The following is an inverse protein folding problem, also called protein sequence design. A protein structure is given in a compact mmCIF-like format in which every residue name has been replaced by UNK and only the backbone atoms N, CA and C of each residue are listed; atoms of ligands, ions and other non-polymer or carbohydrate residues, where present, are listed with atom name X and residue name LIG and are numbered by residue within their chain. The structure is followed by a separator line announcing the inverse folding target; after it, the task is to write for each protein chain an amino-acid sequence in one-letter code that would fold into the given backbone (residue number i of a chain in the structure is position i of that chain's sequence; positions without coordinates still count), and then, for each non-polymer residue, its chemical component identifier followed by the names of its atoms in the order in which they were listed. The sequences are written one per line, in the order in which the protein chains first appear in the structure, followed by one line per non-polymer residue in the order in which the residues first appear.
data_IF_693713024437
#
_entry.id   IF_693713024437
#
_cell.length_a   1.000
_cell.length_b   1.000
_cell.length_c   1.000
_cell.angle_alpha   90.00
_cell.angle_beta   90.00
_cell.angle_gamma   90.00
#
_symmetry.space_group_name_H-M   'P 1'
#
loop_
_entity.id
_entity.type
_entity.pdbx_description
1 polymer ?
#
# COMPACT_ATOMS: atom_id res chain seq x y z
N UNK A 1 15.84 -20.92 -6.26
CA UNK A 1 14.84 -20.58 -5.32
C UNK A 1 15.10 -18.70 -5.17
N UNK A 2 14.69 -17.92 -5.62
CA UNK A 2 14.72 -16.90 -4.95
C UNK A 2 13.93 -16.70 -3.71
N UNK A 3 14.61 -16.55 -2.36
CA UNK A 3 14.00 -17.20 -1.61
C UNK A 3 12.75 -16.21 -1.09
N UNK A 4 11.96 -16.53 -0.66
CA UNK A 4 10.93 -16.09 0.54
C UNK A 4 11.61 -16.65 1.49
N UNK A 5 11.20 -15.50 2.75
CA UNK A 5 11.42 -15.73 4.18
C UNK A 5 10.31 -16.01 4.93
N UNK A 6 10.51 -17.28 5.80
CA UNK A 6 9.71 -18.35 5.95
C UNK A 6 9.74 -17.89 7.64
N UNK A 7 8.49 -16.65 8.00
CA UNK A 7 8.42 -16.91 9.87
C UNK A 7 8.20 -18.28 10.78
N UNK A 8 9.15 -18.15 11.10
CA UNK A 8 9.47 -19.44 12.35
C UNK A 8 9.29 -19.41 14.07
N UNK A 9 9.27 -18.68 14.00
CA UNK A 9 8.92 -17.79 15.46
C UNK A 9 7.73 -17.97 16.04
N UNK A 10 7.14 -18.46 16.87
CA UNK A 10 5.62 -18.82 17.04
C UNK A 10 5.14 -17.45 17.48
N UNK A 11 6.15 -17.03 18.42
CA UNK A 11 5.66 -16.04 19.08
C UNK A 11 5.20 -14.68 18.54
N UNK A 12 6.02 -14.37 17.16
CA UNK A 12 5.60 -13.53 16.51
C UNK A 12 4.45 -13.78 15.80
N UNK A 13 4.54 -15.17 15.45
CA UNK A 13 2.81 -15.40 14.55
C UNK A 13 1.56 -14.76 15.42
N UNK A 14 1.64 -15.79 16.47
CA UNK A 14 0.70 -15.28 17.81
C UNK A 14 0.31 -13.70 17.87
N UNK A 15 1.53 -12.72 17.93
CA UNK A 15 1.72 -11.40 18.18
C UNK A 15 0.96 -11.19 17.10
N UNK A 16 1.08 -11.26 15.88
CA UNK A 16 0.50 -10.93 14.61
C UNK A 16 -1.11 -10.89 14.50
N UNK A 17 -1.51 -12.21 15.08
CA UNK A 17 -2.90 -12.79 14.72
C UNK A 17 -3.51 -12.25 16.08
N UNK A 18 -2.94 -11.83 16.89
CA UNK A 18 -3.88 -11.08 18.42
C UNK A 18 -3.87 -9.62 17.44
N UNK A 19 -2.63 -9.05 17.10
CA UNK A 19 -3.19 -7.73 16.33
C UNK A 19 -4.00 -7.36 15.20
N UNK A 20 -3.95 -8.46 14.60
CA UNK A 20 -5.23 -8.56 13.49
C UNK A 20 -6.94 -8.53 14.18
N UNK A 21 -6.72 -8.87 15.37
CA UNK A 21 -8.12 -8.76 16.23
C UNK A 21 -9.41 -9.68 15.34
N UNK A 22 -9.15 -10.43 14.96
CA UNK A 22 -9.94 -11.50 13.88
C UNK A 22 -11.12 -11.90 14.47
N UNK A 23 -12.19 -11.60 14.14
CA UNK A 23 -13.66 -12.11 14.88
C UNK A 23 -13.77 -13.58 14.12
N UNK A 24 -14.52 -14.42 15.00
CA UNK A 24 -15.01 -15.65 14.33
C UNK A 24 -15.81 -15.91 13.05
N UNK A 25 -16.71 -14.57 13.06
CA UNK A 25 -17.39 -14.25 11.67
C UNK A 25 -16.46 -13.77 10.41
N UNK A 26 -14.94 -13.93 10.56
CA UNK A 26 -14.35 -12.95 9.36
C UNK A 26 -13.96 -13.87 8.64
N UNK A 27 -13.98 -13.55 7.37
CA UNK A 27 -13.08 -14.01 6.52
C UNK A 27 -11.93 -12.92 6.23
N UNK A 28 -10.91 -14.29 6.04
CA UNK A 28 -9.19 -13.80 6.24
C UNK A 28 -8.69 -14.39 5.29
N UNK A 29 -8.00 -12.99 4.94
CA UNK A 29 -7.13 -13.15 3.39
C UNK A 29 -5.73 -13.36 4.23
N UNK A 30 -5.00 -14.50 3.85
CA UNK A 30 -3.54 -14.54 3.90
C UNK A 30 -3.17 -14.57 2.79
N UNK A 31 -1.75 -13.86 2.58
CA UNK A 31 -1.05 -13.84 1.37
C UNK A 31 0.72 -14.23 1.77
N UNK A 32 0.65 -14.76 1.09
CA UNK A 32 2.40 -15.79 1.30
C UNK A 32 2.38 -16.72 2.20
N UNK A 33 1.14 -17.57 2.62
CA UNK A 33 0.50 -18.78 3.41
C UNK A 33 1.87 -19.38 4.19
N UNK A 34 3.04 -19.79 2.91
CA UNK A 34 4.22 -20.50 2.49
C UNK A 34 3.37 -22.09 2.83
N UNK A 35 4.18 -22.51 3.85
CA UNK A 35 4.26 -23.90 4.47
C UNK A 35 2.70 -23.84 5.70
N UNK A 36 1.83 -22.92 5.77
CA UNK A 36 0.73 -23.15 6.55
C UNK A 36 1.44 -22.78 7.99
N UNK A 37 2.31 -21.97 8.47
CA UNK A 37 2.47 -21.94 9.83
C UNK A 37 2.04 -20.75 10.28
N UNK A 38 1.42 -19.85 9.86
CA UNK A 38 0.71 -18.77 10.29
C UNK A 38 -1.21 -19.13 9.83
N UNK A 39 -1.36 -19.56 8.48
CA UNK A 39 -2.39 -20.24 8.14
C UNK A 39 -3.48 -20.94 9.33
N UNK A 40 -2.74 -22.31 9.84
CA UNK A 40 -3.45 -22.73 10.74
C UNK A 40 -3.63 -22.28 11.86
N UNK A 41 -3.03 -21.36 12.59
CA UNK A 41 -3.78 -20.46 13.61
C UNK A 41 -4.79 -19.51 13.00
N UNK A 42 -5.00 -19.18 11.63
CA UNK A 42 -5.86 -18.19 11.34
C UNK A 42 -6.91 -18.98 11.15
N UNK A 43 -6.88 -20.10 10.65
CA UNK A 43 -8.24 -21.22 10.84
C UNK A 43 -8.75 -21.34 12.00
N UNK A 44 -7.91 -21.46 13.29
CA UNK A 44 -8.41 -21.96 14.23
C UNK A 44 -9.17 -19.92 14.99
N UNK A 45 -9.24 -19.51 14.31
CA UNK A 45 -9.82 -17.55 15.03
C UNK A 45 -11.08 -17.43 13.65
N UNK A 46 -10.92 -17.55 12.61
CA UNK A 46 -11.81 -17.24 11.57
C UNK A 46 -12.73 -18.16 11.17
N UNK A 47 -13.95 -17.72 10.39
CA UNK A 47 -15.13 -18.39 9.70
C UNK A 47 -14.27 -19.13 8.33
N UNK A 48 -13.73 -18.45 7.68
CA UNK A 48 -12.57 -19.12 6.78
C UNK A 48 -11.80 -18.66 5.97
N UNK A 49 -10.57 -18.92 5.74
CA UNK A 49 -8.94 -18.21 5.48
C UNK A 49 -8.92 -18.43 3.66
N UNK A 50 -9.03 -17.76 3.03
CA UNK A 50 -8.75 -17.40 1.95
C UNK A 50 -7.01 -17.26 1.65
N UNK A 51 -5.95 -18.02 1.53
CA UNK A 51 -4.69 -18.28 1.42
C UNK A 51 -4.62 -17.95 -0.20
N UNK A 52 -3.58 -16.77 -0.41
CA UNK A 52 -2.85 -16.63 -2.22
C UNK A 52 -1.15 -16.96 -1.56
N UNK A 53 -0.86 -17.89 -2.35
CA UNK A 53 0.55 -18.74 -2.54
C UNK A 53 0.51 -18.78 -3.83
N UNK A 54 2.17 -18.44 -4.33
CA UNK A 54 2.41 -18.50 -5.50
C UNK A 54 2.95 -19.74 -6.16
N UNK A 55 4.33 -19.85 -5.20
CA UNK A 55 4.41 -21.31 -5.23
C UNK A 55 3.76 -22.89 -4.79
N UNK A 56 3.32 -23.42 -5.88
CA UNK A 56 2.37 -24.79 -5.82
C UNK A 56 2.67 -25.88 -5.32
N UNK A 57 4.40 -25.93 -4.59
CA UNK A 57 4.93 -27.01 -3.93
C UNK A 57 4.64 -26.83 -2.33
N UNK A 58 4.38 -25.39 -1.86
CA UNK A 58 3.42 -24.94 -0.59
C UNK A 58 2.45 -25.36 -0.67
N UNK A 59 1.63 -24.87 -1.93
CA UNK A 59 0.51 -25.15 -1.93
C UNK A 59 0.19 -26.63 -1.69
N UNK A 60 0.99 -28.17 -1.59
CA UNK A 60 0.72 -29.00 -1.66
C UNK A 60 0.80 -29.24 -0.31
N UNK A 61 1.84 -28.49 0.23
CA UNK A 61 2.48 -28.84 1.50
C UNK A 61 1.57 -28.17 2.68
N UNK A 62 0.67 -27.39 2.14
CA UNK A 62 -0.42 -26.79 3.45
C UNK A 62 -2.12 -27.41 2.94
N UNK A 63 -1.90 -27.89 1.68
CA UNK A 63 -3.31 -29.26 1.65
C UNK A 63 -3.11 -30.06 2.61
N UNK A 64 -1.65 -30.87 2.52
CA UNK A 64 -1.33 -32.05 3.37
C UNK A 64 -1.80 -31.78 4.86
N UNK A 65 -1.40 -30.39 5.37
CA UNK A 65 -1.09 -30.04 6.13
C UNK A 65 -2.54 -29.82 7.13
N UNK A 66 -3.48 -29.44 6.58
CA UNK A 66 -5.01 -29.41 7.24
C UNK A 66 -5.58 -30.49 6.65
N UNK A 67 -5.77 -31.71 6.05
CA UNK A 67 -6.10 -32.49 5.43
C UNK A 67 -6.61 -33.38 6.69
N UNK A 68 -7.48 -34.01 6.65
CA UNK A 68 -8.25 -34.98 7.59
C UNK A 68 -8.80 -33.92 8.82
N UNK A 69 -8.42 -32.91 9.04
CA UNK A 69 -8.80 -31.75 10.43
C UNK A 69 -10.31 -31.34 9.66
N UNK A 70 -10.87 -30.79 10.84
CA UNK A 70 -12.09 -29.91 10.49
C UNK A 70 -11.70 -28.52 9.96
N UNK A 71 -10.50 -28.31 9.73
CA UNK A 71 -9.59 -27.13 9.27
C UNK A 71 -9.89 -27.13 7.97
N UNK A 72 -9.93 -27.94 7.38
CA UNK A 72 -9.86 -27.76 5.73
C UNK A 72 -10.92 -27.52 5.28
N UNK A 73 -12.24 -27.69 5.48
CA UNK A 73 -13.32 -26.81 4.73
C UNK A 73 -13.73 -25.54 5.31
N UNK A 74 -12.60 -24.89 5.89
CA UNK A 74 -12.26 -23.45 6.07
C UNK A 74 -11.42 -22.78 5.19
N UNK A 75 -9.98 -23.74 4.55
CA UNK A 75 -9.49 -23.29 3.70
C UNK A 75 -9.83 -23.05 2.13
N UNK A 76 -9.61 -22.31 1.93
CA UNK A 76 -9.63 -22.02 0.29
C UNK A 76 -8.12 -21.48 -0.07
N UNK A 77 -7.90 -22.12 -1.55
CA UNK A 77 -6.29 -21.92 -1.25
C UNK A 77 -6.84 -21.26 -2.77
N UNK A 78 -5.63 -19.81 -3.25
CA UNK A 78 -6.07 -19.25 -4.39
C UNK A 78 -4.38 -19.21 -5.09
N UNK A 79 -3.89 -20.13 -5.90
CA UNK A 79 -2.75 -20.17 -6.05
C UNK A 79 -2.05 -19.21 -7.39
N UNK A 80 -1.18 -18.78 -7.46
CA UNK A 80 -0.83 -17.86 -8.30
C UNK A 80 -0.06 -16.20 -7.76
N UNK A 81 -0.15 -15.14 -8.61
CA UNK A 81 0.17 -13.84 -8.94
C UNK A 81 -0.69 -13.30 -7.76
N UNK A 82 -0.79 -12.94 -6.81
CA UNK A 82 -1.51 -12.00 -6.15
C UNK A 82 -1.70 -10.37 -6.78
N UNK A 83 -0.60 -9.88 -7.14
CA UNK A 83 -0.94 -8.32 -7.82
C UNK A 83 -1.81 -8.83 -8.93
N UNK A 84 -2.04 -9.78 -9.89
CA UNK A 84 -2.82 -10.27 -11.08
C UNK A 84 -4.57 -10.63 -10.99
N UNK A 85 -4.37 -11.64 -10.13
CA UNK A 85 -5.50 -12.64 -9.87
C UNK A 85 -6.82 -11.21 -8.90
N UNK A 86 -7.77 -11.35 -8.85
CA UNK A 86 -8.77 -10.55 -8.64
C UNK A 86 -9.32 -11.13 -6.70
N UNK A 87 -8.84 -10.19 -6.24
CA UNK A 87 -9.36 -10.28 -4.68
C UNK A 87 -10.66 -10.77 -4.20
N UNK A 88 -11.01 -11.67 -3.69
CA UNK A 88 -12.43 -12.08 -3.48
C UNK A 88 -12.32 -11.26 -1.78
N UNK A 89 -13.97 -10.98 -1.27
CA UNK A 89 -14.36 -10.26 -0.45
C UNK A 89 -13.65 -10.94 0.98
N UNK A 90 -12.83 -10.43 1.94
CA UNK A 90 -12.41 -10.43 3.16
C UNK A 90 -12.69 -8.99 4.34
N UNK A 91 -12.67 -9.79 5.39
CA UNK A 91 -12.92 -8.85 6.55
C UNK A 91 -11.56 -8.33 6.89
N UNK A 92 -10.27 -9.26 6.93
CA UNK A 92 -9.01 -8.88 7.40
C UNK A 92 -8.22 -9.00 7.15
N UNK A 93 -7.24 -8.85 6.75
CA UNK A 93 -5.68 -9.23 5.76
C UNK A 93 -4.80 -9.77 6.61
N UNK A 94 -3.79 -10.17 6.60
CA UNK A 94 -2.40 -11.01 7.37
C UNK A 94 -2.07 -11.46 5.97
N UNK A 95 -0.75 -10.78 5.82
CA UNK A 95 0.32 -11.01 4.41
C UNK A 95 1.72 -11.21 5.43
N UNK A 96 2.49 -11.88 4.84
CA UNK A 96 4.36 -11.81 5.07
C UNK A 96 4.59 -11.57 3.72
N UNK A 97 4.62 -11.38 3.20
CA UNK A 97 4.76 -11.04 1.39
C UNK A 97 6.62 -10.99 1.32
N UNK A 98 6.75 -11.01 0.48
CA UNK A 98 8.44 -10.67 -0.69
C UNK A 98 8.26 -9.46 -0.82
N UNK A 99 9.28 -8.61 -0.05
CA UNK A 99 9.66 -7.23 0.04
C UNK A 99 8.96 -6.53 -1.29
N UNK A 100 9.52 -7.15 -2.25
CA UNK A 100 9.42 -6.58 -3.94
C UNK A 100 8.10 -6.44 -4.36
N UNK A 101 7.13 -6.95 -3.77
CA UNK A 101 5.75 -6.55 -4.22
C UNK A 101 5.12 -5.89 -3.15
N UNK A 102 5.65 -5.46 -1.84
CA UNK A 102 5.27 -4.72 -1.13
C UNK A 102 4.31 -3.40 -1.03
N UNK A 103 4.88 -2.48 -2.28
CA UNK A 103 3.98 -1.73 -2.43
C UNK A 103 2.94 -1.90 -3.42
N UNK A 104 3.23 -2.53 -4.77
CA UNK A 104 1.79 -2.81 -5.52
C UNK A 104 0.77 -3.27 -4.90
N UNK A 105 1.23 -4.44 -3.77
CA UNK A 105 0.07 -5.01 -3.10
C UNK A 105 -0.46 -3.79 -2.01
N UNK A 106 0.13 -3.19 -1.42
CA UNK A 106 -0.62 -2.04 -0.68
C UNK A 106 -1.78 -1.22 -1.33
N UNK A 107 -1.38 -1.09 -2.75
CA UNK A 107 -2.06 0.28 -2.85
C UNK A 107 -3.10 -1.08 -3.67
N UNK A 108 -2.88 -2.05 -4.32
CA UNK A 108 -4.09 -2.96 -4.90
C UNK A 108 -4.78 -2.92 -3.40
N UNK A 109 -4.75 -3.49 -1.94
CA UNK A 109 -5.57 -3.49 -0.77
C UNK A 109 -6.43 -2.49 -0.77
N UNK A 110 -5.63 -0.86 -0.78
CA UNK A 110 -6.18 0.08 -0.16
C UNK A 110 -7.55 0.61 -1.63
N UNK A 111 -7.52 0.38 -2.77
CA UNK A 111 -8.00 0.61 -3.94
C UNK A 111 -9.32 -0.92 -4.01
N UNK A 112 -8.87 -1.42 -3.28
CA UNK A 112 -10.14 -3.05 -3.18
C UNK A 112 -11.40 -2.82 -2.78
N UNK A 113 -12.44 -3.02 -3.11
CA UNK A 113 -13.56 -3.23 -3.07
C UNK A 113 -14.22 -4.83 -2.74
N UNK A 114 -15.27 -5.19 -1.68
CA UNK A 114 -15.63 -4.10 -0.86
C UNK A 114 -14.55 -3.58 0.19
N UNK A 115 -14.97 -2.75 1.10
CA UNK A 115 -13.93 -2.12 1.82
C UNK A 115 -13.22 -3.74 3.27
N UNK A 116 -12.02 -3.73 3.54
CA UNK A 116 -11.91 -5.04 4.59
C UNK A 116 -11.88 -3.88 6.02
N UNK A 117 -11.57 -4.38 6.90
CA UNK A 117 -11.70 -3.61 8.13
C UNK A 117 -10.74 -3.49 8.42
N UNK A 118 -9.29 -4.07 8.28
CA UNK A 118 -8.11 -3.94 8.57
C UNK A 118 -7.00 -4.86 7.86
N UNK A 119 -5.79 -4.89 7.65
CA UNK A 119 -4.70 -5.36 7.46
C UNK A 119 -3.30 -5.30 8.20
N UNK A 120 -2.84 -6.76 8.33
CA UNK A 120 -1.82 -6.50 9.43
C UNK A 120 -0.46 -7.57 8.45
N UNK A 121 0.12 -6.69 7.99
CA UNK A 121 1.20 -6.84 7.15
C UNK A 121 2.82 -6.83 7.78
N UNK A 122 3.19 -7.59 7.41
CA UNK A 122 5.13 -7.62 8.02
C UNK A 122 5.95 -7.39 6.13
N UNK A 123 6.15 -6.31 6.87
CA UNK A 123 7.69 -5.63 5.56
C UNK A 123 8.67 -5.38 5.79
N UNK A 124 9.85 -5.01 5.38
CA UNK A 124 10.97 -4.53 6.24
C UNK A 124 10.88 -3.29 6.36
N UNK A 125 11.40 -2.96 7.20
CA UNK A 125 12.00 -2.24 8.74
C UNK A 125 11.69 -0.49 7.82
N UNK A 126 12.69 -0.31 6.82
CA UNK A 126 12.86 1.20 6.39
C UNK A 126 11.17 1.06 5.51
N UNK A 127 10.96 0.28 4.49
CA UNK A 127 9.23 0.06 4.28
C UNK A 127 8.17 0.33 5.19
N UNK A 128 7.91 -0.50 6.17
CA UNK A 128 7.30 -0.12 7.16
C UNK A 128 7.33 1.42 7.83
N UNK A 129 8.38 2.00 7.93
CA UNK A 129 8.78 3.36 8.56
C UNK A 129 8.38 4.50 7.10
N UNK A 130 8.40 4.34 6.02
CA UNK A 130 7.82 5.43 5.00
C UNK A 130 6.04 5.10 4.78
N UNK A 131 5.89 4.21 5.10
CA UNK A 131 4.31 3.86 5.45
C UNK A 131 3.84 5.08 6.25
N UNK A 132 4.21 5.42 7.30
CA UNK A 132 3.99 5.92 8.77
C UNK A 132 4.90 7.16 8.64
N UNK A 133 5.71 7.39 7.60
CA UNK A 133 6.25 8.83 8.48
C UNK A 133 5.50 10.20 7.53
N UNK A 134 5.59 11.12 8.95
CA UNK A 134 4.87 12.22 8.96
C UNK A 134 5.83 13.77 8.10
N UNK A 135 4.56 14.38 7.39
CA UNK A 135 5.25 15.46 6.91
C UNK A 135 6.65 15.80 7.62
N UNK A 136 7.93 16.40 6.97
CA UNK A 136 9.18 16.88 7.60
C UNK A 136 10.03 15.88 7.76
N UNK A 137 9.40 14.47 8.26
CA UNK A 137 10.31 13.03 8.35
C UNK A 137 11.35 12.75 7.16
N UNK A 138 12.44 11.87 7.37
CA UNK A 138 13.46 11.76 6.78
C UNK A 138 12.81 10.80 5.28
N UNK A 139 11.89 10.12 5.77
CA UNK A 139 11.51 8.60 5.48
C UNK A 139 9.81 9.52 4.54
N UNK A 140 9.92 10.35 4.94
CA UNK A 140 8.51 11.00 3.90
C UNK A 140 8.72 10.50 2.93
N UNK A 141 7.44 10.67 1.99
CA UNK A 141 7.62 10.08 0.54
C UNK A 141 6.40 9.97 0.04
N UNK A 142 6.19 9.80 -1.39
CA UNK A 142 4.81 9.40 -2.25
C UNK A 142 4.15 8.30 -1.45
N UNK A 143 4.91 7.21 -1.03
CA UNK A 143 4.24 6.36 -0.18
C UNK A 143 3.57 6.59 0.86
N UNK A 144 4.13 7.70 1.61
CA UNK A 144 3.70 7.94 2.75
C UNK A 144 2.45 8.36 2.51
N UNK A 145 2.25 9.47 1.82
CA UNK A 145 1.20 10.53 1.28
C UNK A 145 0.28 10.07 1.12
N UNK A 146 0.17 9.03 -0.13
CA UNK A 146 -0.76 8.32 -0.81
C UNK A 146 -1.33 6.92 0.42
N UNK A 147 -0.68 6.37 1.03
CA UNK A 147 -1.31 5.57 1.84
C UNK A 147 -2.21 6.20 3.09
N UNK A 148 -1.72 7.17 3.38
CA UNK A 148 -2.09 8.17 4.49
C UNK A 148 -3.29 8.90 3.52
N UNK A 149 -3.48 8.85 2.93
CA UNK A 149 -4.62 9.37 2.34
C UNK A 149 -5.47 8.86 2.32
N UNK A 150 -6.04 7.09 1.74
CA UNK A 150 -7.02 6.40 1.93
C UNK A 150 -6.96 5.38 3.14
N UNK A 151 -6.20 5.09 3.80
CA UNK A 151 -6.01 5.04 5.40
C UNK A 151 -5.30 5.30 6.21
N UNK A 152 -5.90 5.04 7.41
CA UNK A 152 -4.95 4.74 8.91
C UNK A 152 -4.03 3.90 8.78
N UNK A 153 -2.72 4.13 9.17
CA UNK A 153 -1.41 3.33 9.43
C UNK A 153 -1.03 3.51 10.33
N UNK A 154 -0.74 2.17 10.91
CA UNK A 154 0.14 1.80 12.50
C UNK A 154 0.93 1.36 12.22
N UNK A 155 2.39 1.48 13.33
CA UNK A 155 3.56 0.43 13.83
C UNK A 155 3.43 -0.49 14.49
N UNK A 156 3.25 -1.25 14.51
CA UNK A 156 2.89 -2.16 15.36
C UNK A 156 3.85 -2.85 16.23
N UNK A 157 5.02 -3.03 15.62
CA UNK A 157 6.06 -3.61 16.37
C UNK A 157 7.50 -4.04 15.25
N UNK A 158 8.76 -4.51 15.93
CA UNK A 158 9.71 -4.45 15.33
C UNK A 158 9.55 -6.37 15.27
N UNK A 159 10.43 -6.62 14.42
CA UNK A 159 10.50 -7.99 14.18
C UNK A 159 11.98 -8.42 13.61
N UNK A 160 12.83 -8.93 14.43
CA UNK A 160 13.94 -9.75 14.29
C UNK A 160 13.88 -10.59 12.92
N UNK A 161 15.04 -10.52 11.95
CA UNK A 161 15.60 -11.22 10.79
C UNK A 161 15.94 -12.47 11.21
N UNK A 162 16.36 -12.83 13.00
CA UNK A 162 16.43 -14.35 13.20
C UNK A 162 15.48 -15.13 13.09
N UNK A 163 14.14 -14.76 13.39
CA UNK A 163 13.08 -14.61 13.53
C UNK A 163 12.59 -15.80 11.81
N UNK A 164 13.63 -15.77 11.23
CA UNK A 164 13.51 -16.41 9.59
C UNK A 164 13.96 -17.57 9.06
N UNK A 165 13.69 -18.19 7.98
CA UNK A 165 14.48 -19.31 7.69
C UNK A 165 14.17 -19.25 6.21
N UNK A 166 15.27 -18.88 5.28
CA UNK A 166 16.60 -18.11 5.81
C UNK A 166 15.92 -16.94 6.38
N UNK A 167 17.04 -16.08 7.17
CA UNK A 167 17.10 -14.96 7.65
C UNK A 167 17.39 -13.97 6.60
N UNK A 168 16.58 -12.96 6.63
CA UNK A 168 16.76 -11.43 5.60
C UNK A 168 17.84 -10.79 6.09
N UNK A 169 18.51 -10.17 5.16
CA UNK A 169 19.52 -9.04 4.98
C UNK A 169 18.83 -7.95 5.95
N UNK A 170 17.94 -7.87 6.22
CA UNK A 170 17.19 -6.55 6.86
C UNK A 170 16.37 -6.56 8.22
N UNK A 171 16.16 -6.12 9.40
CA UNK A 171 14.99 -6.13 10.02
C UNK A 171 13.80 -6.05 9.31
N UNK A 172 12.45 -6.67 10.29
CA UNK A 172 11.18 -6.24 9.35
C UNK A 172 10.45 -5.57 10.49
N UNK A 173 9.32 -4.85 10.00
CA UNK A 173 8.52 -4.66 10.98
C UNK A 173 6.87 -5.27 10.35
N UNK A 174 5.95 -5.14 11.31
CA UNK A 174 4.64 -5.11 11.89
C UNK A 174 3.40 -4.13 11.39
N UNK A 175 3.00 -3.52 10.51
CA UNK A 175 2.12 -2.85 9.74
C UNK A 175 0.70 -3.03 10.29
N UNK A 176 -0.38 -2.12 10.92
CA UNK A 176 -1.68 -2.06 10.58
C UNK A 176 -2.12 -1.19 9.33
N UNK A 177 -3.23 -1.24 8.65
CA UNK A 177 -3.76 -0.34 7.42
C UNK A 177 -5.07 -0.42 8.01
N UNK A 178 -5.89 0.49 7.79
CA UNK A 178 -6.94 0.55 8.23
C UNK A 178 -7.71 1.20 7.26
N UNK A 179 -8.22 1.09 5.90
CA UNK A 179 -9.04 1.94 5.05
C UNK A 179 -10.09 2.89 5.72
N UNK A 180 -9.81 4.27 5.18
CA UNK A 180 -10.67 5.60 5.49
C UNK A 180 -12.40 4.95 4.90
N UNK A 181 -13.00 5.14 6.08
CA UNK A 181 -14.67 4.79 5.30
C UNK A 181 -15.45 5.85 5.73
N UNK A 182 -16.43 6.86 4.77
CA UNK A 182 -16.13 6.39 3.39
C UNK A 182 -14.66 6.74 2.80
N UNK A 183 -13.92 6.68 1.94
CA UNK A 183 -12.92 7.43 1.04
C UNK A 183 -12.82 9.20 1.20
N UNK A 184 -11.68 9.68 0.81
CA UNK A 184 -12.03 11.07 0.73
C UNK A 184 -12.52 11.67 -0.86
N UNK A 185 -12.85 12.61 -0.97
CA UNK A 185 -13.68 12.90 -1.98
C UNK A 185 -12.85 13.33 -3.16
N UNK A 186 -11.84 12.60 -3.45
CA UNK A 186 -10.41 12.88 -4.17
C UNK A 186 -10.47 12.13 -5.17
N UNK A 187 -10.59 12.13 -6.58
CA UNK A 187 -9.55 11.70 -7.90
C UNK A 187 -8.34 11.28 -7.45
N UNK A 188 -8.11 10.00 -7.27
CA UNK A 188 -6.84 9.50 -6.47
C UNK A 188 -5.98 9.30 -8.15
N UNK A 189 -6.26 9.57 -9.08
CA UNK A 189 -5.78 9.54 -10.50
C UNK A 189 -5.13 11.05 -10.26
N UNK A 190 -5.46 11.65 -10.30
CA UNK A 190 -5.11 13.27 -10.19
C UNK A 190 -4.43 13.36 -9.25
N UNK A 191 -4.50 12.90 -8.27
CA UNK A 191 -3.91 13.33 -6.71
C UNK A 191 -2.50 12.50 -6.96
N UNK A 192 -2.35 11.26 -6.93
CA UNK A 192 -1.15 10.17 -7.36
C UNK A 192 -0.36 11.24 -8.44
N UNK A 193 -0.72 11.40 -10.05
CA UNK A 193 0.26 12.56 -10.56
C UNK A 193 0.31 13.63 -9.96
N UNK A 194 -0.32 14.70 -9.25
CA UNK A 194 0.11 16.06 -8.54
C UNK A 194 1.35 15.46 -7.59
N UNK A 195 1.09 14.18 -6.70
CA UNK A 195 2.09 13.91 -5.57
C UNK A 195 3.74 13.23 -6.56
N UNK A 196 3.19 12.71 -7.63
CA UNK A 196 4.17 12.15 -8.38
C UNK A 196 5.16 13.30 -8.84
N UNK A 197 4.95 14.16 -9.29
CA UNK A 197 5.54 15.72 -9.61
C UNK A 197 6.11 16.16 -8.69
N UNK A 198 5.58 16.52 -7.04
CA UNK A 198 6.15 17.40 -6.41
C UNK A 198 6.79 16.31 -5.36
N UNK A 199 7.16 14.98 -5.35
CA UNK A 199 8.14 13.92 -4.71
C UNK A 199 9.39 13.61 -5.61
N UNK A 200 9.67 14.05 -6.71
CA UNK A 200 10.59 13.54 -7.70
C UNK A 200 12.00 14.43 -6.89
N UNK A 201 11.74 15.45 -6.60
CA UNK A 201 13.15 16.31 -5.98
C UNK A 201 12.23 17.20 -4.88
N UNK A 202 11.71 16.18 -3.57
CA UNK A 202 10.91 16.13 -2.51
C UNK A 202 11.75 17.91 -1.90
N UNK A 203 13.23 17.72 -1.60
CA UNK A 203 13.68 18.77 -1.06
C UNK A 203 13.81 20.13 -2.04
N UNK A 204 13.30 20.47 -3.34
CA UNK A 204 13.45 21.52 -3.64
C UNK A 204 12.14 22.18 -3.58
N UNK A 205 11.67 23.27 -4.43
CA UNK A 205 10.62 24.14 -4.24
C UNK A 205 9.60 23.42 -5.64
N UNK A 206 8.28 23.26 -5.19
CA UNK A 206 6.96 23.29 -6.25
C UNK A 206 7.27 23.82 -7.72
N UNK A 207 7.71 25.06 -7.56
CA UNK A 207 8.01 25.80 -8.52
C UNK A 207 9.24 24.71 -9.31
N UNK A 208 9.93 24.51 -8.42
CA UNK A 208 11.10 23.64 -9.77
C UNK A 208 10.67 22.45 -9.95
N UNK A 209 9.82 21.83 -9.00
CA UNK A 209 8.99 20.43 -9.61
C UNK A 209 8.70 20.63 -10.93
N UNK A 210 7.90 21.65 -11.21
CA UNK A 210 6.99 22.31 -12.56
C UNK A 210 7.66 22.09 -13.24
N UNK A 211 8.77 23.10 -13.13
CA UNK A 211 9.79 23.42 -14.67
C UNK A 211 10.19 22.61 -15.31
N UNK A 212 9.46 21.35 -15.33
CA UNK A 212 10.36 20.14 -15.81
C UNK A 212 9.63 20.04 -17.69
N UNK A 213 10.34 20.01 -18.83
CA UNK A 213 9.44 19.90 -19.54
C UNK A 213 8.58 19.13 -19.77
N UNK A 214 8.98 17.47 -19.28
CA UNK A 214 7.85 16.11 -19.53
C UNK A 214 6.69 16.83 -18.72
N UNK A 215 6.26 17.82 -17.36
CA UNK A 215 5.41 18.10 -16.62
C UNK A 215 4.57 19.14 -17.69
N UNK A 216 5.53 19.58 -17.95
CA UNK A 216 4.97 21.08 -18.70
C UNK A 216 3.58 20.43 -19.92
N UNK A 217 4.58 19.59 -20.94
CA UNK A 217 3.71 18.89 -21.43
C UNK A 217 2.70 17.84 -21.29
N UNK A 218 2.95 17.50 -20.77
CA UNK A 218 1.62 16.85 -19.62
C UNK A 218 0.49 17.24 -19.65
N UNK A 219 1.03 18.58 -18.67
CA UNK A 219 -0.30 19.10 -18.31
C UNK A 219 -0.67 20.30 -19.34
N UNK A 220 -0.15 21.12 -20.29
CA UNK A 220 -0.57 21.35 -21.59
C UNK A 220 -1.45 20.65 -22.58
N UNK A 221 -1.29 19.05 -22.53
CA UNK A 221 -2.41 18.27 -23.39
C UNK A 221 -2.82 18.30 -22.68
N UNK A 222 -3.20 18.08 -20.97
CA UNK A 222 -4.66 17.59 -20.52
C UNK A 222 -5.42 19.16 -20.54
N UNK A 223 -4.73 20.26 -19.82
CA UNK A 223 -4.85 22.02 -20.19
C UNK A 223 -6.39 21.55 -21.67
N UNK A 224 -5.19 21.48 -22.67
CA UNK A 224 -6.19 21.25 -23.92
C UNK A 224 -7.45 20.87 -24.19
N UNK A 225 -7.46 19.43 -23.68
CA UNK A 225 -8.35 18.16 -23.40
C UNK A 225 -9.39 18.81 -22.54
N UNK A 226 -8.80 19.49 -21.96
CA UNK A 226 -10.18 20.56 -20.42
C UNK A 226 -10.36 21.65 -21.22
N UNK A 227 -10.03 22.70 -22.07
CA UNK A 227 -10.61 23.71 -22.84
C UNK A 227 -11.83 23.04 -24.43
N UNK A 228 -11.17 21.80 -25.01
CA UNK A 228 -12.08 21.78 -26.13
C UNK A 228 -13.20 21.32 -24.92
N UNK A 229 -13.41 20.36 -24.00
CA UNK A 229 -14.62 19.69 -23.62
C UNK A 229 -15.55 21.17 -22.89
N UNK A 230 -14.79 22.51 -22.71
CA UNK A 230 -15.53 23.09 -21.26
C UNK A 230 -15.98 24.08 -22.95
N UNK A 231 -15.89 24.17 -24.04
CA UNK A 231 -15.69 25.28 -24.95
C UNK A 231 -14.88 26.59 -24.81
N UNK A 232 -13.76 26.95 -23.59
CA UNK A 232 -13.10 27.54 -23.44
C UNK A 232 -11.69 27.75 -24.94
N UNK A 233 -11.58 29.25 -25.20
CA UNK A 233 -10.88 29.68 -25.95
C UNK A 233 -9.63 29.41 -25.39
N UNK A 234 -8.32 28.95 -26.10
CA UNK A 234 -7.15 29.22 -25.62
C UNK A 234 -6.38 30.17 -26.28
N UNK A 235 -5.82 31.11 -25.65
CA UNK A 235 -5.23 32.44 -25.99
C UNK A 235 -4.32 32.44 -27.11
N UNK A 236 -3.99 33.12 -28.21
CA UNK A 236 -2.88 32.85 -28.91
C UNK A 236 -1.50 32.61 -28.28
N UNK A 237 -1.36 33.68 -27.11
CA UNK A 237 0.00 34.34 -26.46
C UNK A 237 -0.35 33.27 -25.17
N UNK A 238 -0.91 32.05 -24.91
CA UNK A 238 -1.19 31.42 -24.09
C UNK A 238 0.04 30.56 -23.68
N UNK A 239 0.67 30.52 -22.41
CA UNK A 239 1.72 29.84 -21.58
C UNK A 239 1.82 29.31 -20.71
N UNK A 240 1.52 27.59 -20.65
CA UNK A 240 1.08 26.63 -19.86
C UNK A 240 1.93 26.94 -18.12
N UNK A 241 3.41 27.11 -18.75
CA UNK A 241 4.50 27.47 -17.91
C UNK A 241 3.63 28.48 -16.83
N UNK A 242 3.57 29.74 -17.43
CA UNK A 242 3.01 31.08 -16.86
C UNK A 242 2.19 30.47 -15.90
N UNK A 243 0.83 29.81 -16.81
CA UNK A 243 -0.48 29.42 -15.98
C UNK A 243 -0.07 28.26 -14.34
N UNK A 244 0.96 27.56 -14.80
CA UNK A 244 1.20 26.82 -13.57
C UNK A 244 2.22 27.82 -12.59
N UNK A 245 2.99 28.66 -12.50
CA UNK A 245 3.67 29.68 -11.73
C UNK A 245 2.58 30.33 -11.13
N UNK A 246 1.59 31.07 -12.22
CA UNK A 246 0.51 32.09 -11.28
C UNK A 246 -0.15 31.07 -10.29
N UNK A 247 -0.72 29.96 -10.89
CA UNK A 247 -0.93 29.24 -9.55
C UNK A 247 -0.31 28.83 -8.41
N UNK A 248 0.64 28.59 -8.54
CA UNK A 248 1.40 28.29 -7.19
C UNK A 248 1.91 29.46 -6.64
N UNK A 249 1.88 30.52 -7.04
CA UNK A 249 1.64 31.93 -6.36
C UNK A 249 0.80 32.25 -5.75
N UNK A 250 -0.11 32.28 -6.38
CA UNK A 250 -1.58 32.84 -6.05
C UNK A 250 -2.00 31.97 -4.85
N UNK A 251 -1.57 30.64 -4.43
CA UNK A 251 -1.81 30.03 -3.65
C UNK A 251 -0.47 29.49 -2.42
N UNK A 252 0.10 30.62 -2.45
CA UNK A 252 1.56 30.26 -1.96
C UNK A 252 2.30 29.34 -1.74
N UNK A 253 1.89 28.55 -2.26
CA UNK A 253 3.20 26.96 -2.55
C UNK A 253 4.34 27.18 -3.56
N UNK A 254 4.58 28.66 -3.96
CA UNK A 254 6.10 28.48 -5.22
C UNK A 254 7.15 27.65 -4.58
N UNK A 255 7.50 28.36 -3.11
CA UNK A 255 8.77 28.15 -1.89
C UNK A 255 7.88 26.69 -1.40
N UNK A 256 7.16 26.17 -1.19
CA UNK A 256 7.28 25.11 -0.59
C UNK A 256 7.43 23.81 -1.45
N UNK A 257 7.54 22.91 -0.15
CA UNK A 257 8.67 21.92 -0.72
C UNK A 257 7.62 20.43 -0.55
N UNK A 258 7.60 19.68 -0.79
CA UNK A 258 6.61 18.41 -0.74
C UNK A 258 7.21 17.44 0.21
N UNK A 259 8.62 17.55 1.05
CA UNK A 259 8.80 16.88 2.17
C UNK A 259 8.41 17.54 3.68
N UNK A 260 7.58 18.79 3.55
CA UNK A 260 7.24 19.60 4.64
C UNK A 260 5.59 19.41 4.45
N UNK A 261 4.79 19.15 3.36
CA UNK A 261 4.02 19.53 2.82
C UNK A 261 2.73 18.24 3.72
N UNK A 262 1.80 18.76 4.05
CA UNK A 262 0.79 16.95 4.54
C UNK A 262 -0.47 17.33 3.37
N UNK A 263 -1.05 16.46 3.62
CA UNK A 263 -2.65 16.24 2.75
C UNK A 263 -3.08 17.41 2.41
N UNK A 264 -3.77 17.90 3.54
CA UNK A 264 -4.36 19.44 3.23
C UNK A 264 -3.79 20.48 2.54
N UNK A 265 -2.39 20.17 3.02
CA UNK A 265 -1.54 21.04 1.23
C UNK A 265 -1.96 20.91 0.36
N UNK A 266 -1.78 19.56 0.04
CA UNK A 266 -1.87 19.14 -1.67
C UNK A 266 -3.47 19.13 -1.55
N UNK A 267 -4.47 19.34 -1.03
CA UNK A 267 -5.97 19.44 -0.97
C UNK A 267 -6.33 20.94 -1.37
N UNK A 268 -5.48 21.73 -1.11
CA UNK A 268 -5.66 23.50 -1.34
C UNK A 268 -5.59 23.77 -3.00
#
# INVERSE_FOLDING_TARGET
MIGQHILKNPLIVNSIIEKAAIRPTDVILEVGSGTGNMTVKLLEKGKKVVACEFDPRLVAELQKRVQGTPMASKLQIMVGDVLKTDLPFFDTCVANLPYQISSPFVFKLLLHRPFFRCAVLMFQREFALRLVAKPGDKLYCRLSINTQLLARVDHLMKVGKNNFRPPPKVESSVVRIEPKIPPPPVNFQEWDGLVRIAFVRKNKTLSAAFKSSAVEQLLEKNYRIHCSLHNIQIPENFSITEKIQNILKENDFNENRARTMDMDDFMR
#
